data_IF_708897333639
#
_entry.id   IF_708897333639
#
_cell.length_a   1.000
_cell.length_b   1.000
_cell.length_c   1.000
_cell.angle_alpha   90.00
_cell.angle_beta   90.00
_cell.angle_gamma   90.00
#
_symmetry.space_group_name_H-M   'P 1'
#
loop_
_entity.id
_entity.type
_entity.pdbx_description
1 polymer ?
#
# COMPACT_ATOMS: atom_id res chain seq x y z
N UNK A 1 -6.36 -8.28 -16.00
CA UNK A 1 -6.89 -8.51 -14.42
C UNK A 1 -7.83 -6.98 -14.51
N UNK A 2 -9.19 -7.33 -14.28
CA UNK A 2 -9.88 -6.08 -14.10
C UNK A 2 -10.03 -5.37 -13.06
N UNK A 3 -9.67 -4.53 -12.22
CA UNK A 3 -9.75 -3.93 -10.84
C UNK A 3 -10.83 -2.34 -10.96
N UNK A 4 -11.32 -2.92 -10.33
CA UNK A 4 -12.31 -1.41 -10.00
C UNK A 4 -12.17 -0.75 -9.08
N UNK A 5 -12.80 0.58 -9.12
CA UNK A 5 -11.95 1.73 -8.28
C UNK A 5 -12.81 1.44 -7.08
N UNK A 6 -13.97 0.78 -6.50
CA UNK A 6 -13.41 -0.14 -5.49
C UNK A 6 -12.61 -0.61 -4.62
N UNK A 7 -12.72 -1.49 -5.41
CA UNK A 7 -11.08 -2.29 -5.22
C UNK A 7 -9.37 -1.60 -5.06
N UNK A 8 -9.52 -0.81 -5.65
CA UNK A 8 -9.11 0.52 -5.43
C UNK A 8 -8.71 1.28 -4.59
N UNK A 9 -9.88 1.86 -4.14
CA UNK A 9 -10.34 2.32 -2.53
C UNK A 9 -9.97 1.45 -1.48
N UNK A 10 -10.04 0.16 -0.99
CA UNK A 10 -9.96 -0.75 -0.47
C UNK A 10 -8.57 -0.91 -0.11
N UNK A 11 -7.85 -1.30 -1.58
CA UNK A 11 -6.31 -1.43 -1.06
C UNK A 11 -5.38 -0.11 -0.77
N UNK A 12 -6.13 0.88 -1.16
CA UNK A 12 -5.54 2.35 -0.71
C UNK A 12 -6.03 2.25 0.76
N UNK A 13 -6.74 2.25 1.40
CA UNK A 13 -7.21 2.02 2.56
C UNK A 13 -6.62 0.78 3.61
N UNK A 14 -6.17 -0.41 3.13
CA UNK A 14 -5.34 -1.48 3.76
C UNK A 14 -3.94 -0.75 3.64
N UNK A 15 -3.60 -0.99 2.83
CA UNK A 15 -1.89 -0.01 2.88
C UNK A 15 -1.48 0.99 3.44
N UNK A 16 -2.85 2.11 3.70
CA UNK A 16 -2.63 3.04 5.11
C UNK A 16 -2.38 2.47 6.20
N UNK A 17 -2.66 1.29 6.69
CA UNK A 17 -2.39 0.70 7.91
C UNK A 17 -1.28 -0.10 7.84
N UNK A 18 -0.33 0.52 7.19
CA UNK A 18 1.54 0.04 7.06
C UNK A 18 1.93 1.93 8.15
N UNK A 19 0.77 2.46 8.05
CA UNK A 19 1.92 4.12 8.84
C UNK A 19 1.60 3.88 10.27
N UNK A 20 2.80 3.83 11.06
CA UNK A 20 2.72 3.91 12.58
C UNK A 20 1.49 4.79 13.03
N UNK A 21 1.00 6.21 12.37
CA UNK A 21 0.09 6.97 12.63
C UNK A 21 -0.82 6.71 12.66
N UNK A 22 -1.30 5.83 11.87
CA UNK A 22 -2.64 5.74 11.58
C UNK A 22 -3.31 4.63 12.90
N UNK A 23 -4.54 4.97 13.33
CA UNK A 23 -5.00 4.15 14.37
C UNK A 23 -5.61 3.30 13.95
N UNK A 24 -5.32 2.33 12.80
CA UNK A 24 -5.14 1.39 12.75
C UNK A 24 -4.26 0.75 12.06
N UNK A 25 -3.41 0.56 12.14
CA UNK A 25 -1.88 0.41 12.18
C UNK A 25 -1.77 -0.93 12.31
N UNK A 26 -0.84 -1.32 11.36
CA UNK A 26 -0.89 -2.76 11.29
C UNK A 26 0.94 -3.57 11.63
N UNK A 27 1.49 -3.43 12.59
CA UNK A 27 2.94 -4.08 11.88
C UNK A 27 3.28 -5.11 11.53
N UNK A 28 2.52 -6.15 11.26
CA UNK A 28 2.04 -7.02 10.15
C UNK A 28 2.30 -6.63 8.93
N UNK A 29 1.89 -5.81 8.41
CA UNK A 29 1.63 -5.35 6.99
C UNK A 29 2.85 -4.74 7.05
N UNK A 30 3.58 -5.38 5.84
CA UNK A 30 5.26 -4.44 5.61
C UNK A 30 5.68 -5.06 4.36
N UNK A 31 6.64 -4.60 4.10
CA UNK A 31 7.74 -4.97 2.57
C UNK A 31 7.82 -6.94 2.77
N UNK A 32 7.21 -6.76 1.49
CA UNK A 32 7.47 -8.70 1.25
C UNK A 32 6.23 -9.30 1.59
N UNK A 33 5.88 -8.95 2.85
CA UNK A 33 4.05 -9.57 3.08
C UNK A 33 3.37 -9.26 2.26
N UNK A 34 2.65 -10.84 2.30
CA UNK A 34 1.23 -10.84 1.16
C UNK A 34 0.16 -11.22 2.42
N UNK A 35 -0.69 -10.10 1.43
CA UNK A 35 -2.26 -9.39 2.50
C UNK A 35 -3.39 -9.49 1.57
N UNK A 36 -4.46 -9.90 1.75
CA UNK A 36 -5.92 -10.09 1.47
C UNK A 36 -6.39 -8.46 1.41
N UNK A 37 -7.40 -8.00 -0.09
CA UNK A 37 -8.24 -7.40 0.74
C UNK A 37 -9.15 -7.57 -0.60
N UNK A 38 -10.10 -7.46 -0.53
CA UNK A 38 -11.52 -8.51 -0.97
C UNK A 38 -10.88 -10.00 -1.89
N UNK A 39 -10.84 -10.19 -2.91
CA UNK A 39 -10.62 -11.56 -3.49
C UNK A 39 -9.12 -11.75 -4.33
N UNK A 40 -8.36 -10.33 -3.71
CA UNK A 40 -7.39 -10.45 -4.56
C UNK A 40 -5.71 -10.50 -3.40
N UNK A 41 -4.95 -11.70 -3.44
CA UNK A 41 -3.81 -11.49 -2.95
C UNK A 41 -2.84 -10.00 -3.05
N UNK A 42 -2.22 -9.54 -2.52
CA UNK A 42 -1.05 -8.61 -2.94
C UNK A 42 -0.14 -8.31 -2.00
N UNK A 43 0.65 -7.96 -2.25
CA UNK A 43 2.60 -8.42 -2.15
C UNK A 43 3.19 -6.64 -2.19
N UNK A 44 3.07 -6.13 -0.78
CA UNK A 44 3.89 -4.89 -0.66
C UNK A 44 5.23 -5.07 -0.89
N UNK A 45 5.83 -4.59 -2.44
CA UNK A 45 7.17 -4.10 -2.64
C UNK A 45 8.09 -3.46 -2.46
N UNK A 46 7.39 -2.27 -1.71
CA UNK A 46 8.40 -1.21 -1.08
C UNK A 46 7.33 -0.61 -0.30
N UNK A 47 7.48 0.19 0.47
CA UNK A 47 7.24 1.30 1.36
C UNK A 47 8.64 2.30 2.08
N UNK A 48 8.37 3.42 1.31
CA UNK A 48 9.47 4.83 2.02
C UNK A 48 8.28 5.72 2.51
N UNK A 49 8.65 5.68 3.08
CA UNK A 49 8.35 7.58 4.20
C UNK A 49 9.38 9.16 3.57
N UNK A 50 9.22 10.13 3.28
CA UNK A 50 10.06 10.91 2.99
C UNK A 50 9.58 11.43 4.40
N UNK A 51 10.90 11.94 5.61
CA UNK A 51 10.87 12.58 6.39
C UNK A 51 10.50 14.26 6.20
N UNK A 52 11.10 14.67 5.12
CA UNK A 52 11.00 16.00 4.94
C UNK A 52 9.57 16.45 4.48
N UNK A 53 8.62 15.96 3.53
CA UNK A 53 7.60 15.69 3.59
C UNK A 53 6.27 15.29 3.97
N UNK A 54 6.54 14.41 4.72
CA UNK A 54 5.82 13.50 5.47
C UNK A 54 5.44 12.57 4.20
N UNK A 55 5.61 12.61 2.96
CA UNK A 55 4.56 12.34 2.11
C UNK A 55 5.40 10.50 2.18
N UNK A 56 4.37 9.74 1.74
CA UNK A 56 4.06 8.45 2.26
C UNK A 56 3.69 7.89 1.00
N UNK A 57 5.03 6.93 0.42
CA UNK A 57 4.42 5.90 -0.88
C UNK A 57 4.63 4.52 -0.56
N UNK A 58 3.38 3.86 -1.38
CA UNK A 58 3.80 2.45 -1.35
C UNK A 58 3.16 1.77 -2.42
N UNK A 59 4.57 0.74 -2.62
CA UNK A 59 4.28 0.17 -3.98
C UNK A 59 3.90 -1.40 -4.06
N UNK A 60 2.79 -1.81 -4.56
CA UNK A 60 1.87 -3.10 -4.19
C UNK A 60 1.66 -3.96 -5.70
N UNK A 61 1.67 -5.14 -5.88
CA UNK A 61 1.86 -5.74 -6.80
C UNK A 61 0.74 -6.69 -7.01
N UNK A 62 -0.63 -7.66 -7.50
CA UNK A 62 -1.45 -8.24 -7.47
C UNK A 62 -0.98 -8.98 -7.55
N UNK A 63 -0.54 -10.29 -6.73
CA UNK A 63 -0.74 -11.60 -7.31
C UNK A 63 -1.59 -12.84 -8.08
N UNK A 64 -0.73 -13.37 -8.84
CA UNK A 64 -1.62 -14.04 -9.92
C UNK A 64 -0.83 -15.26 -9.95
N UNK A 65 -1.00 -16.84 -9.99
CA UNK A 65 -0.42 -17.77 -10.04
C UNK A 65 0.59 -18.37 -9.20
N UNK A 66 0.54 -17.79 -7.97
CA UNK A 66 1.53 -17.62 -7.06
C UNK A 66 2.93 -16.60 -7.10
N UNK A 67 2.88 -16.00 -8.37
CA UNK A 67 3.76 -14.42 -8.29
C UNK A 67 3.35 -13.19 -8.19
N UNK A 68 4.14 -12.23 -8.15
CA UNK A 68 3.77 -11.06 -8.40
C UNK A 68 3.25 -10.68 -10.02
N UNK A 69 2.07 -10.83 -10.24
CA UNK A 69 1.60 -10.14 -11.79
C UNK A 69 2.62 -8.64 -12.27
N UNK A 70 3.65 -9.17 -13.32
CA UNK A 70 4.21 -7.85 -13.57
C UNK A 70 3.50 -7.05 -14.74
N UNK A 71 1.94 -7.42 -14.85
CA UNK A 71 1.36 -6.85 -15.68
C UNK A 71 0.74 -5.22 -15.14
N UNK A 72 0.63 -5.42 -13.77
CA UNK A 72 -0.26 -4.40 -12.95
C UNK A 72 0.58 -4.25 -11.55
N UNK A 73 1.21 -3.00 -11.89
CA UNK A 73 2.15 -2.98 -10.46
C UNK A 73 1.21 -1.55 -10.05
N UNK A 74 0.63 -1.43 -8.90
CA UNK A 74 -0.09 -0.24 -7.94
C UNK A 74 0.81 0.53 -6.99
N UNK A 75 1.03 2.09 -7.26
CA UNK A 75 1.44 2.76 -6.44
C UNK A 75 0.15 3.46 -6.02
N UNK A 76 0.40 3.85 -4.55
CA UNK A 76 -0.27 3.76 -3.73
C UNK A 76 0.40 4.73 -2.59
N UNK A 77 -0.35 6.43 -2.67
CA UNK A 77 0.25 7.87 -2.46
C UNK A 77 -1.14 7.62 -0.58
N UNK A 78 -0.21 7.62 0.45
CA UNK A 78 -0.78 8.16 1.46
C UNK A 78 -0.81 9.11 2.18
N UNK A 79 -0.97 10.30 1.29
CA UNK A 79 -0.70 11.50 2.05
C UNK A 79 0.24 12.51 2.58
N UNK A 80 0.23 13.02 3.26
CA UNK A 80 1.40 14.11 4.13
C UNK A 80 0.57 13.49 5.80
N UNK A 81 1.42 12.68 6.23
CA UNK A 81 1.40 12.41 7.35
C UNK A 81 1.47 13.88 8.57
N UNK A 82 2.84 14.48 8.31
CA UNK A 82 2.78 15.85 9.21
C UNK A 82 3.54 16.43 7.99
N UNK A 83 3.41 17.83 8.25
CA UNK A 83 4.08 18.94 7.66
C UNK A 83 4.99 19.84 8.70
N UNK A 84 6.42 19.40 8.31
CA UNK A 84 7.35 19.95 8.39
C UNK A 84 7.37 21.78 7.89
N UNK A 85 6.79 22.46 8.78
CA UNK A 85 6.50 23.92 8.18
C UNK A 85 8.12 24.56 8.09
N UNK A 86 8.60 24.74 7.21
CA UNK A 86 10.16 25.36 7.01
C UNK A 86 10.02 26.94 7.13
#
# INVERSE_FOLDING_TARGET
MNITDKQYKNLSNEVYNLDPGNKKYNPSLKEEVIFRTGNTNYKILKAEDTPNSGMQVRTVGAIKGGEVGKSHIIIVYAGIDHLTAI
#
